data_IF_068978438792
#
_entry.id   IF_068978438792
#
_cell.length_a   1.000
_cell.length_b   1.000
_cell.length_c   1.000
_cell.angle_alpha   90.00
_cell.angle_beta   90.00
_cell.angle_gamma   90.00
#
_symmetry.space_group_name_H-M   'P 1'
#
loop_
_entity.id
_entity.type
_entity.pdbx_description
1 polymer ?
#
# COMPACT_ATOMS: atom_id res chain seq x y z
N UNK A 1 -3.00 -11.24 3.59
CA UNK A 1 -2.20 -10.40 2.17
C UNK A 1 -3.61 -9.61 1.71
N UNK A 2 -3.01 -8.64 1.69
CA UNK A 2 -2.99 -7.32 1.43
C UNK A 2 -3.89 -6.98 -0.05
N UNK A 3 -3.88 -8.01 -1.06
CA UNK A 3 -4.38 -7.93 -2.44
C UNK A 3 -5.62 -8.69 -2.10
N UNK A 4 -6.88 -7.27 -2.16
CA UNK A 4 -8.04 -8.26 -1.96
C UNK A 4 -8.91 -8.42 -2.90
N UNK A 5 -8.75 -8.26 -4.41
CA UNK A 5 -9.42 -8.21 -5.28
C UNK A 5 -8.61 -9.31 -6.33
N UNK A 6 -7.55 -9.78 -6.17
CA UNK A 6 -6.74 -10.98 -6.22
C UNK A 6 -6.01 -10.66 -7.84
N UNK A 7 -5.95 -9.57 -7.85
CA UNK A 7 -5.11 -9.32 -9.17
C UNK A 7 -3.32 -9.40 -9.27
N UNK A 8 -3.01 -9.58 -8.27
CA UNK A 8 -1.73 -9.84 -7.88
C UNK A 8 -1.39 -8.44 -8.31
N UNK A 9 -1.82 -7.35 -7.81
CA UNK A 9 -1.33 -5.68 -8.07
C UNK A 9 -1.42 -5.48 -6.54
N UNK A 10 -1.01 -3.90 -6.24
CA UNK A 10 -1.67 -3.22 -5.06
C UNK A 10 -1.81 -1.99 -5.49
N UNK A 11 -3.46 -1.59 -5.58
CA UNK A 11 -3.99 -0.53 -5.22
C UNK A 11 -3.68 0.88 -4.45
N UNK A 12 -3.72 2.12 -4.47
CA UNK A 12 -4.00 2.87 -3.27
C UNK A 12 -4.95 2.52 -2.24
N UNK A 13 -6.20 1.87 -2.27
CA UNK A 13 -6.88 1.27 -1.18
C UNK A 13 -6.66 -0.03 -0.75
N UNK A 14 -6.09 -0.75 -1.52
CA UNK A 14 -5.05 -1.71 -0.84
C UNK A 14 -4.53 -1.55 0.34
N UNK A 15 -3.20 -0.77 -0.24
CA UNK A 15 -2.28 0.01 0.57
C UNK A 15 -2.64 0.39 1.75
N UNK A 16 -4.12 1.74 1.64
CA UNK A 16 -4.19 2.59 2.79
C UNK A 16 -5.06 0.77 3.80
N UNK A 17 -5.91 0.21 3.04
CA UNK A 17 -6.19 -0.76 4.27
C UNK A 17 -5.18 -1.84 4.33
N UNK A 18 -4.27 -2.11 4.21
CA UNK A 18 -3.06 -3.02 4.57
C UNK A 18 -2.28 -1.60 4.96
N UNK A 19 -2.61 -0.71 5.24
CA UNK A 19 -1.41 0.53 6.50
C UNK A 19 -2.68 0.29 7.66
N UNK A 20 -3.87 0.35 7.15
CA UNK A 20 -4.82 0.24 8.47
C UNK A 20 -4.95 -0.94 9.25
N UNK A 21 -4.81 -2.33 9.06
CA UNK A 21 -4.65 -3.49 9.26
C UNK A 21 -3.08 -3.73 9.98
N UNK A 22 -2.75 -3.33 10.45
CA UNK A 22 -1.29 -3.81 11.26
C UNK A 22 -1.93 -4.65 12.68
N UNK A 23 -1.50 -6.22 12.57
CA UNK A 23 -2.40 -7.13 13.72
C UNK A 23 -1.72 -7.05 15.15
N UNK A 24 -1.98 -6.43 15.48
CA UNK A 24 -1.68 -6.06 17.20
C UNK A 24 -2.95 -5.89 18.11
N UNK A 25 -4.38 -6.22 17.84
CA UNK A 25 -5.18 -6.30 18.51
C UNK A 25 -5.76 -4.95 18.97
N UNK A 26 -5.27 -3.63 18.78
CA UNK A 26 -5.24 -2.20 18.51
C UNK A 26 -6.22 -2.01 17.63
N UNK A 27 -7.53 -1.36 17.65
CA UNK A 27 -8.18 -0.59 16.11
C UNK A 27 -6.95 0.42 15.70
N UNK A 28 -6.51 0.58 15.15
CA UNK A 28 -5.09 1.29 14.79
C UNK A 28 -6.42 2.65 14.74
N UNK A 29 -5.88 3.84 15.36
CA UNK A 29 -6.59 4.95 14.93
C UNK A 29 -7.19 5.95 13.65
N UNK A 30 -8.19 6.03 13.88
CA UNK A 30 -9.02 6.57 12.73
C UNK A 30 -8.34 7.28 12.35
N UNK A 31 -7.44 6.49 11.00
CA UNK A 31 -6.35 7.56 10.43
C UNK A 31 -7.97 8.78 9.55
N UNK A 32 -6.93 9.89 9.87
CA UNK A 32 -8.03 10.84 8.79
C UNK A 32 -7.50 10.31 7.40
N UNK A 33 -8.51 10.88 6.49
CA UNK A 33 -7.82 10.84 5.13
C UNK A 33 -7.06 11.29 4.50
N UNK A 34 -6.64 12.28 4.79
CA UNK A 34 -5.41 12.97 4.79
C UNK A 34 -4.21 12.20 4.99
N UNK A 35 -3.90 11.62 6.29
CA UNK A 35 -2.60 10.11 6.37
C UNK A 35 -2.95 9.08 5.80
N UNK A 36 -3.90 8.63 5.51
CA UNK A 36 -4.25 7.63 4.10
C UNK A 36 -3.65 7.80 3.09
N UNK A 37 -3.74 9.77 2.13
CA UNK A 37 -3.04 9.78 1.44
C UNK A 37 -2.26 9.72 1.50
N UNK A 38 -1.32 10.56 2.87
CA UNK A 38 0.05 10.93 2.42
C UNK A 38 1.47 9.56 2.70
N UNK A 39 0.00 8.17 2.72
CA UNK A 39 0.78 6.87 2.92
C UNK A 39 1.30 6.36 1.87
N UNK A 40 -0.29 6.45 0.97
CA UNK A 40 -0.43 6.22 -0.41
C UNK A 40 0.34 6.62 -1.51
N UNK A 41 0.49 7.83 -1.26
CA UNK A 41 1.46 8.86 -2.08
C UNK A 41 3.03 8.55 -1.52
N UNK A 42 3.21 8.36 -0.75
CA UNK A 42 4.47 7.94 0.13
C UNK A 42 5.26 6.96 -0.78
N UNK A 43 3.92 5.85 -0.68
CA UNK A 43 4.47 4.49 -1.33
C UNK A 43 4.29 4.53 -2.50
N UNK A 44 3.05 4.70 -3.39
CA UNK A 44 3.56 5.04 -4.80
C UNK A 44 4.91 5.70 -5.51
N UNK A 45 5.09 6.49 -5.15
CA UNK A 45 6.39 7.45 -5.39
C UNK A 45 7.64 6.59 -5.22
N UNK A 46 7.14 5.17 -4.16
CA UNK A 46 8.40 5.06 -3.79
C UNK A 46 8.91 3.96 -4.52
N UNK A 47 7.74 3.00 -4.86
CA UNK A 47 7.22 1.55 -5.33
C UNK A 47 7.39 1.68 -7.07
N UNK A 48 6.18 2.52 -7.40
CA UNK A 48 5.57 2.86 -8.30
C UNK A 48 6.82 3.10 -9.71
N UNK A 49 7.15 2.71 -10.39
CA UNK A 49 8.41 3.35 -11.52
C UNK A 49 8.27 3.42 -12.47
N UNK A 50 7.31 2.39 -13.11
CA UNK A 50 6.07 3.46 -14.02
C UNK A 50 5.25 3.90 -14.60
N UNK A 51 4.74 4.47 -13.11
CA UNK A 51 3.60 5.44 -12.77
C UNK A 51 2.69 5.15 -13.28
N UNK A 52 2.03 3.64 -13.44
CA UNK A 52 0.88 3.38 -14.17
C UNK A 52 -0.21 3.47 -12.58
N UNK A 53 0.57 3.41 -11.30
CA UNK A 53 -0.78 3.81 -10.47
C UNK A 53 -0.67 2.69 -9.58
N UNK A 54 -0.40 1.76 -9.88
CA UNK A 54 -0.23 0.29 -9.23
C UNK A 54 1.24 0.01 -8.51
N UNK A 55 1.09 -1.30 -7.48
CA UNK A 55 2.68 -2.12 -7.41
C UNK A 55 2.25 -2.82 -7.68
N UNK A 56 3.32 -3.77 -9.09
CA UNK A 56 3.14 -4.85 -9.40
C UNK A 56 4.41 -5.70 -8.68
N UNK A 57 4.28 -7.26 -8.34
CA UNK A 57 5.45 -8.11 -7.51
C UNK A 57 6.75 -7.67 -7.86
N UNK A 58 7.20 -7.27 -9.67
CA UNK A 58 8.09 -6.85 -9.59
C UNK A 58 9.08 -5.47 -9.29
N UNK A 59 7.78 -4.80 -9.10
CA UNK A 59 8.56 -3.13 -8.27
C UNK A 59 8.67 -3.98 -7.07
N UNK A 60 7.49 -4.06 -6.06
CA UNK A 60 7.43 -4.73 -4.75
C UNK A 60 8.99 -5.38 -4.48
N UNK A 61 9.52 -6.20 -5.33
CA UNK A 61 10.28 -7.15 -4.73
C UNK A 61 11.70 -5.85 -4.71
N UNK A 62 12.05 -5.20 -5.54
CA UNK A 62 12.93 -4.26 -6.13
C UNK A 62 12.58 -3.25 -4.84
N UNK A 63 12.06 -2.91 -3.92
CA UNK A 63 11.79 -2.56 -3.08
C UNK A 63 12.41 -2.99 -1.65
N UNK A 64 11.92 -4.19 -1.58
CA UNK A 64 12.40 -5.31 -0.36
C UNK A 64 13.22 -5.85 -0.01
N UNK A 65 13.95 -6.13 -1.35
CA UNK A 65 15.46 -6.93 -2.13
C UNK A 65 16.45 -5.76 -1.92
N UNK A 66 16.42 -4.44 -1.41
CA UNK A 66 17.34 -3.59 -0.90
C UNK A 66 17.50 -3.66 0.53
#
# INVERSE_FOLDING_TARGET
MNDLNHDGRLDGLEIAKGAMHKHDGNLAPVLSDMTVEAIVDGTLKRMDKDNDGYIDFAEYNKVIAQ
#
